data_IF_662992007640
#
_entry.id   IF_662992007640
#
_cell.length_a   1.000
_cell.length_b   1.000
_cell.length_c   1.000
_cell.angle_alpha   90.00
_cell.angle_beta   90.00
_cell.angle_gamma   90.00
#
_symmetry.space_group_name_H-M   'P 1'
#
loop_
_entity.id
_entity.type
_entity.pdbx_description
1 polymer ?
#
# COMPACT_ATOMS: atom_id res chain seq x y z
N UNK A 1 -4.64 1.97 -2.43
CA UNK A 1 -4.24 0.67 -3.44
C UNK A 1 -2.58 1.16 -3.74
N UNK A 2 -1.56 0.70 -3.06
CA UNK A 2 -0.15 1.22 -3.43
C UNK A 2 0.71 -0.55 -4.03
N UNK A 3 2.23 -0.45 -3.90
CA UNK A 3 3.00 -1.08 -3.84
C UNK A 3 4.39 -1.05 -3.44
N UNK A 4 4.59 -2.04 -2.97
CA UNK A 4 6.30 -2.29 -2.71
C UNK A 4 7.32 -1.48 -3.65
N UNK A 5 6.06 -1.06 -4.99
CA UNK A 5 7.35 -0.34 -5.84
C UNK A 5 7.05 1.08 -5.86
N UNK A 6 6.33 1.50 -4.52
CA UNK A 6 6.10 2.77 -4.45
C UNK A 6 7.07 2.94 -3.35
N UNK A 7 8.22 2.40 -2.91
CA UNK A 7 8.94 2.71 -1.68
C UNK A 7 10.08 3.12 -2.70
N UNK A 8 10.76 3.68 -1.86
CA UNK A 8 11.91 4.44 -2.07
C UNK A 8 13.08 3.72 -2.32
N UNK A 9 13.56 2.70 -2.13
CA UNK A 9 13.89 1.39 -2.41
C UNK A 9 14.27 0.66 -3.31
N UNK A 10 12.90 0.74 -4.14
CA UNK A 10 12.40 0.17 -5.24
C UNK A 10 13.24 1.06 -6.47
N UNK A 11 13.31 2.15 -6.42
CA UNK A 11 14.14 2.71 -7.36
C UNK A 11 15.93 2.43 -7.77
N UNK A 12 16.04 1.58 -7.21
CA UNK A 12 17.30 1.17 -7.40
C UNK A 12 17.51 0.79 -8.81
N UNK A 13 16.88 0.32 -9.70
CA UNK A 13 16.52 -0.14 -11.10
C UNK A 13 15.43 0.73 -11.96
N UNK A 14 15.33 0.75 -13.42
CA UNK A 14 15.13 1.35 -14.01
C UNK A 14 13.79 0.75 -14.75
N UNK A 15 13.66 -0.09 -14.36
CA UNK A 15 12.46 -1.41 -14.76
C UNK A 15 11.36 -0.98 -14.20
N UNK A 16 10.06 -0.68 -15.42
CA UNK A 16 8.94 -0.12 -14.66
C UNK A 16 9.01 1.16 -14.43
N UNK A 17 9.91 1.84 -14.59
CA UNK A 17 9.99 3.43 -13.96
C UNK A 17 8.58 3.93 -13.83
N UNK A 18 8.05 4.43 -14.83
CA UNK A 18 7.00 5.03 -14.55
C UNK A 18 5.88 4.61 -13.74
N UNK A 19 5.48 3.44 -13.69
CA UNK A 19 4.61 2.32 -12.85
C UNK A 19 5.19 2.85 -11.32
N UNK A 20 6.45 2.85 -11.21
CA UNK A 20 7.16 2.99 -9.85
C UNK A 20 7.00 4.52 -9.15
N UNK A 21 7.14 5.15 -10.10
CA UNK A 21 7.08 6.87 -10.35
C UNK A 21 5.50 7.06 -9.63
N UNK A 22 4.68 6.56 -10.33
CA UNK A 22 3.08 6.51 -10.48
C UNK A 22 2.57 5.98 -8.45
N UNK A 23 3.80 4.86 -8.26
CA UNK A 23 3.15 4.67 -6.91
C UNK A 23 3.81 5.08 -5.49
N UNK A 24 5.35 5.36 -6.35
CA UNK A 24 6.09 6.72 -4.91
C UNK A 24 4.52 7.67 -4.87
N UNK A 25 4.35 8.38 -5.87
CA UNK A 25 3.50 9.61 -5.93
C UNK A 25 2.57 9.55 -5.18
N UNK A 26 1.50 8.23 -5.06
CA UNK A 26 0.61 7.51 -4.19
C UNK A 26 0.85 8.04 -3.12
N UNK A 27 2.08 7.20 -2.38
CA UNK A 27 2.36 7.17 -1.22
C UNK A 27 2.83 8.55 -0.74
N UNK A 28 3.28 9.48 -1.44
CA UNK A 28 3.48 10.98 -1.09
C UNK A 28 2.27 11.52 -0.72
N UNK A 29 1.56 11.15 -1.48
CA UNK A 29 -0.13 12.02 -1.47
C UNK A 29 -0.79 11.05 0.05
N UNK A 30 -0.67 10.14 -0.11
CA UNK A 30 -1.49 9.29 1.54
C UNK A 30 -0.71 9.50 2.59
N UNK A 31 0.97 10.48 2.48
CA UNK A 31 1.36 11.17 3.67
C UNK A 31 0.98 12.28 3.68
N UNK A 32 0.47 13.18 2.90
CA UNK A 32 -0.61 14.51 2.63
C UNK A 32 -1.34 14.38 3.51
N UNK A 33 -2.06 13.89 2.86
CA UNK A 33 -3.79 13.91 2.89
C UNK A 33 -3.61 12.79 4.74
N UNK A 34 -2.82 12.12 5.18
CA UNK A 34 -2.90 11.80 6.18
C UNK A 34 -2.69 13.18 7.46
N UNK A 35 -1.41 14.25 6.91
CA UNK A 35 -1.35 15.43 7.83
C UNK A 35 -2.17 16.23 7.59
N UNK A 36 -3.26 16.30 6.70
CA UNK A 36 -4.07 17.16 6.84
C UNK A 36 -5.76 16.63 7.46
N UNK A 37 -5.78 15.68 8.49
CA UNK A 37 -6.68 14.78 8.77
C UNK A 37 -6.80 14.54 10.22
N UNK A 38 -7.74 14.57 10.78
CA UNK A 38 -7.43 14.16 12.35
C UNK A 38 -7.56 12.81 12.10
N UNK A 39 -6.51 12.04 12.79
CA UNK A 39 -6.32 10.44 12.32
C UNK A 39 -7.37 9.57 13.70
N UNK A 40 -8.23 10.19 14.57
CA UNK A 40 -9.26 10.03 15.08
C UNK A 40 -10.20 9.80 14.65
N UNK A 41 -10.65 10.52 13.20
CA UNK A 41 -11.82 10.39 12.72
C UNK A 41 -11.37 10.03 10.98
N UNK A 42 -10.37 10.07 10.63
CA UNK A 42 -10.19 9.46 9.24
C UNK A 42 -8.92 9.17 9.33
N UNK A 43 -8.23 7.62 8.83
CA UNK A 43 -7.46 7.34 8.79
C UNK A 43 -7.43 7.28 6.96
N UNK A 44 -5.76 7.47 7.38
CA UNK A 44 -5.16 7.85 5.50
C UNK A 44 -4.21 6.99 5.46
N UNK A 45 -3.83 5.75 4.76
CA UNK A 45 -2.90 4.37 5.11
C UNK A 45 -2.91 4.33 3.29
N UNK A 46 -1.65 3.63 2.92
CA UNK A 46 -1.02 2.93 1.97
C UNK A 46 -0.93 1.42 2.11
N UNK A 47 -1.78 1.10 1.01
CA UNK A 47 -1.33 -0.82 1.06
C UNK A 47 -0.91 -1.16 -0.19
N UNK A 48 -0.29 -2.43 0.16
CA UNK A 48 0.60 -3.15 -0.84
C UNK A 48 -0.19 -5.11 -0.46
N UNK A 49 -1.11 -4.46 -1.42
CA UNK A 49 -1.67 -6.05 -1.73
C UNK A 49 -0.27 -7.11 -1.83
N UNK A 50 1.07 -6.93 -2.35
CA UNK A 50 1.86 -7.85 -2.84
C UNK A 50 1.80 -9.02 -3.98
N UNK A 51 2.02 -9.51 -4.75
CA UNK A 51 2.12 -10.53 -6.39
C UNK A 51 1.30 -11.01 -6.32
N UNK A 52 -0.35 -10.67 -6.78
CA UNK A 52 -1.56 -11.33 -6.30
C UNK A 52 -1.74 -11.89 -7.92
N UNK A 53 -2.63 -13.27 -8.05
CA UNK A 53 -2.73 -14.10 -8.98
C UNK A 53 -4.04 -13.38 -9.21
N UNK A 54 -3.87 -12.70 -10.41
CA UNK A 54 -4.79 -11.68 -10.99
C UNK A 54 -5.27 -11.80 -12.40
N UNK A 55 -6.04 -11.06 -13.41
CA UNK A 55 -5.19 -10.97 -14.67
C UNK A 55 -4.10 -10.01 -14.99
N UNK A 56 -3.97 -9.06 -14.10
CA UNK A 56 -2.43 -8.32 -13.72
C UNK A 56 -1.72 -9.02 -13.81
N UNK A 57 -1.51 -9.64 -12.83
CA UNK A 57 -0.66 -10.70 -11.90
C UNK A 57 0.25 -11.53 -12.68
N UNK A 58 -1.42 -12.12 -12.97
CA UNK A 58 -0.44 -13.50 -13.76
C UNK A 58 -0.82 -14.88 -13.33
N UNK A 59 -0.81 -16.15 -13.90
CA UNK A 59 -1.05 -17.37 -13.24
C UNK A 59 0.09 -17.25 -12.58
N UNK A 60 1.42 -17.05 -12.51
CA UNK A 60 2.57 -17.49 -11.89
C UNK A 60 2.46 -16.51 -10.11
N UNK A 61 1.89 -15.49 -10.32
CA UNK A 61 1.44 -15.14 -8.61
C UNK A 61 1.33 -15.81 -7.37
N UNK A 62 1.94 -15.53 -6.65
CA UNK A 62 1.68 -16.98 -5.69
C UNK A 62 1.16 -16.72 -4.66
N UNK A 63 0.03 -15.15 -4.41
CA UNK A 63 -0.98 -14.69 -3.71
C UNK A 63 -2.20 -14.76 -4.21
N UNK A 64 -3.26 -15.56 -3.66
CA UNK A 64 -4.32 -15.43 -3.61
C UNK A 64 -5.16 -14.15 -3.68
N UNK A 65 -6.03 -13.78 -4.84
CA UNK A 65 -6.87 -12.58 -4.23
C UNK A 65 -7.42 -12.29 -2.56
N UNK A 66 -7.78 -13.67 -2.39
CA UNK A 66 -8.17 -13.49 -0.84
C UNK A 66 -7.54 -13.40 0.15
N UNK A 67 -6.17 -13.99 -0.03
CA UNK A 67 -4.96 -13.77 0.93
C UNK A 67 -4.82 -12.23 0.73
N UNK A 68 -4.38 -11.27 -0.19
CA UNK A 68 -4.02 -10.12 -0.43
C UNK A 68 -4.94 -9.07 -0.11
N UNK A 69 -6.80 -9.49 0.01
CA UNK A 69 -7.83 -8.74 0.64
C UNK A 69 -7.83 -8.87 2.16
N UNK A 70 -7.39 -9.84 2.36
CA UNK A 70 -7.30 -9.74 4.24
C UNK A 70 -6.83 -8.59 4.75
N UNK A 71 -5.39 -8.32 4.28
CA UNK A 71 -4.59 -6.61 4.64
C UNK A 71 -5.70 -5.84 4.55
N UNK A 72 -5.80 -5.71 3.20
CA UNK A 72 -7.13 -4.43 3.00
C UNK A 72 -8.02 -4.35 3.55
N UNK A 73 -8.95 -5.50 4.20
CA UNK A 73 -10.65 -5.41 4.86
C UNK A 73 -9.79 -4.77 6.17
N UNK A 74 -8.60 -5.30 6.53
CA UNK A 74 -8.03 -5.03 8.23
C UNK A 74 -8.02 -4.11 8.27
N UNK A 75 -7.45 -3.68 7.48
CA UNK A 75 -7.23 -1.89 6.82
C UNK A 75 -8.46 -0.78 7.34
N UNK A 76 -8.99 -1.00 6.43
CA UNK A 76 -10.21 -0.23 6.24
C UNK A 76 -11.13 -0.76 7.67
N UNK A 77 -11.28 -1.66 8.83
CA UNK A 77 -11.68 -1.90 9.69
C UNK A 77 -10.83 -1.81 11.30
N UNK A 78 -9.60 -0.42 10.92
CA UNK A 78 -8.91 -0.39 12.08
C UNK A 78 -9.98 0.51 13.02
N UNK A 79 -9.62 0.15 14.29
CA UNK A 79 -10.23 0.66 15.73
C UNK A 79 -9.92 2.22 15.94
N UNK A 80 -10.76 3.01 15.84
CA UNK A 80 -10.30 4.64 16.18
C UNK A 80 -8.86 4.94 16.56
N UNK A 81 -8.02 4.53 17.49
CA UNK A 81 -6.59 4.66 17.97
C UNK A 81 -5.32 3.80 16.86
N UNK A 82 -6.35 3.03 16.07
CA UNK A 82 -5.43 2.87 14.88
C UNK A 82 -4.64 3.63 14.30
N UNK A 83 -3.67 3.18 13.97
CA UNK A 83 -2.63 3.72 12.54
C UNK A 83 -3.15 4.61 11.58
N UNK A 84 -2.32 5.42 11.17
CA UNK A 84 -2.53 6.95 9.91
C UNK A 84 -1.09 6.87 9.58
N UNK A 85 -1.13 6.97 8.28
CA UNK A 85 0.08 8.00 7.82
C UNK A 85 1.19 7.09 7.43
N UNK A 86 0.62 5.58 7.17
CA UNK A 86 1.74 4.30 7.04
C UNK A 86 1.62 3.80 5.59
N UNK A 87 2.43 3.03 5.95
CA UNK A 87 2.35 2.00 3.99
C UNK A 87 2.43 0.88 4.97
N UNK A 88 1.27 -0.08 4.33
CA UNK A 88 1.22 -1.79 5.19
C UNK A 88 1.60 -2.82 4.00
N UNK A 89 2.05 -3.71 4.43
CA UNK A 89 1.98 -5.06 3.72
C UNK A 89 1.69 -6.09 4.33
N UNK A 90 0.52 -6.84 4.66
CA UNK A 90 0.13 -7.96 5.43
C UNK A 90 -0.14 -7.42 7.02
N UNK A 91 -0.63 -6.43 7.27
CA UNK A 91 -1.29 -6.03 8.34
C UNK A 91 0.30 -5.63 9.21
N UNK A 92 1.43 -4.94 8.40
CA UNK A 92 2.68 -4.91 9.09
C UNK A 92 2.95 -3.51 8.38
N UNK A 93 3.63 -2.65 8.97
CA UNK A 93 3.99 -1.55 8.35
C UNK A 93 5.33 -1.82 7.84
N UNK A 94 5.33 -1.06 6.86
CA UNK A 94 7.00 -1.30 5.93
C UNK A 94 7.45 0.25 5.55
N UNK A 95 8.71 0.20 5.24
CA UNK A 95 9.08 1.46 4.90
C UNK A 95 8.66 2.23 3.37
N UNK A 96 8.32 3.25 3.65
CA UNK A 96 8.25 3.94 2.31
C UNK A 96 9.05 3.87 0.97
#
# INVERSE_FOLDING_TARGET
MSSEYGALRSLDSPNVGSYKLSKVALNGLTRLMASAVDNNQIKVNSADPGWVHTDMGGPSAPRSPEQAAEGIVWLATLPDNGPGGKFFYDKKVIDW
#
